data_IF_413680720283
#
_entry.id   IF_413680720283
#
_cell.length_a   1.000
_cell.length_b   1.000
_cell.length_c   1.000
_cell.angle_alpha   90.00
_cell.angle_beta   90.00
_cell.angle_gamma   90.00
#
_symmetry.space_group_name_H-M   'P 1'
#
loop_
_entity.id
_entity.type
_entity.pdbx_description
1 polymer ?
#
# COMPACT_ATOMS: atom_id res chain seq x y z
N UNK A 1 2.51 -11.42 -4.85
CA UNK A 1 3.53 -11.09 -6.39
C UNK A 1 2.50 -10.46 -7.50
N UNK A 2 1.50 -10.74 -7.49
CA UNK A 2 0.48 -9.78 -8.30
C UNK A 2 0.06 -8.56 -8.53
N UNK A 3 -0.07 -7.69 -7.08
CA UNK A 3 -0.23 -6.52 -7.00
C UNK A 3 1.21 -5.93 -7.24
N UNK A 4 2.57 -6.23 -6.94
CA UNK A 4 3.57 -5.94 -7.55
C UNK A 4 3.87 -6.27 -8.97
N UNK A 5 3.47 -7.14 -9.62
CA UNK A 5 3.65 -7.05 -11.01
C UNK A 5 2.61 -6.20 -11.48
N UNK A 6 1.76 -5.75 -10.91
CA UNK A 6 0.84 -4.50 -11.46
C UNK A 6 1.15 -3.31 -11.14
N UNK A 7 2.18 -3.21 -10.92
CA UNK A 7 2.59 -1.93 -9.76
C UNK A 7 2.04 -1.57 -9.13
N UNK A 8 1.20 -2.23 -8.43
CA UNK A 8 -0.30 -1.24 -7.69
C UNK A 8 0.50 -1.34 -6.02
N UNK A 9 2.07 -1.92 -5.69
CA UNK A 9 2.13 -1.84 -4.55
C UNK A 9 4.20 -1.84 -4.67
N UNK A 10 5.04 -1.18 -4.27
CA UNK A 10 6.32 -1.13 -4.05
C UNK A 10 7.05 -1.82 -2.46
N UNK A 11 8.04 -2.19 -2.87
CA UNK A 11 8.87 -2.54 -1.06
C UNK A 11 8.43 -1.36 -0.36
N UNK A 12 8.38 -1.33 0.63
CA UNK A 12 8.35 -0.05 1.73
C UNK A 12 9.60 -0.07 2.94
N UNK A 13 9.32 0.83 3.91
CA UNK A 13 10.47 1.10 4.45
C UNK A 13 10.82 -0.59 5.50
N UNK A 14 11.61 -0.98 5.60
CA UNK A 14 11.99 -1.73 6.52
C UNK A 14 12.89 -1.37 8.18
N UNK A 15 12.33 -1.62 9.30
CA UNK A 15 12.87 -1.74 9.97
C UNK A 15 14.53 -2.19 10.35
N UNK A 16 15.28 -1.47 10.54
CA UNK A 16 16.94 -1.56 10.77
C UNK A 16 17.11 -2.97 11.25
N UNK A 17 16.22 -3.92 11.96
CA UNK A 17 16.39 -4.70 12.72
C UNK A 17 16.94 -5.87 12.39
N UNK A 18 17.70 -7.28 11.93
CA UNK A 18 17.88 -8.22 11.58
C UNK A 18 16.48 -8.80 12.13
N UNK A 19 16.01 -9.66 10.74
CA UNK A 19 14.81 -10.64 10.73
C UNK A 19 13.77 -9.40 10.34
N UNK A 20 13.74 -8.19 10.63
CA UNK A 20 12.59 -7.46 10.22
C UNK A 20 11.32 -7.62 8.81
N UNK A 21 10.50 -7.69 9.02
CA UNK A 21 9.08 -8.40 8.40
C UNK A 21 9.49 -7.77 6.95
N UNK A 22 9.25 -8.18 5.68
CA UNK A 22 8.95 -6.83 4.51
C UNK A 22 7.71 -6.09 4.63
N UNK A 23 8.01 -5.37 4.19
CA UNK A 23 6.64 -4.13 4.46
C UNK A 23 6.54 -3.48 3.10
N UNK A 24 5.50 -3.09 2.45
CA UNK A 24 4.93 -2.52 1.26
C UNK A 24 3.71 -1.59 1.32
N UNK A 25 4.49 -0.32 0.51
CA UNK A 25 3.50 0.45 -0.05
C UNK A 25 2.81 0.62 -1.01
N UNK A 26 1.97 1.50 -1.40
CA UNK A 26 1.28 1.99 -2.61
C UNK A 26 1.99 2.74 -3.54
N UNK A 27 1.79 2.89 -4.86
CA UNK A 27 2.53 3.73 -5.93
C UNK A 27 1.58 4.77 -6.21
N UNK A 28 2.03 5.56 -7.32
CA UNK A 28 1.12 6.59 -8.23
C UNK A 28 0.23 5.33 -8.98
N UNK A 29 0.41 4.36 -9.79
CA UNK A 29 0.04 3.54 -10.32
C UNK A 29 -1.37 3.13 -9.68
N UNK A 30 -1.44 2.72 -8.18
CA UNK A 30 -1.97 2.75 -7.35
C UNK A 30 -2.98 4.12 -7.46
N UNK A 31 -3.04 4.66 -6.85
CA UNK A 31 -3.92 6.13 -7.14
C UNK A 31 -4.52 6.40 -8.31
N UNK A 32 -3.42 5.83 -9.77
CA UNK A 32 -4.58 6.15 -11.13
C UNK A 32 -5.34 5.60 -10.60
N UNK A 33 -4.98 3.94 -10.55
CA UNK A 33 -5.49 2.94 -11.01
C UNK A 33 -7.09 2.88 -10.22
N UNK A 34 -7.59 3.29 -9.09
CA UNK A 34 -8.41 3.64 -8.50
C UNK A 34 -9.21 5.06 -8.23
N UNK A 35 -8.70 5.99 -9.37
CA UNK A 35 -9.19 7.41 -9.61
C UNK A 35 -8.64 8.12 -8.27
N UNK A 36 -7.69 7.68 -7.43
CA UNK A 36 -7.31 9.01 -6.63
C UNK A 36 -6.42 9.94 -6.95
N UNK A 37 -6.52 10.92 -6.39
CA UNK A 37 -6.02 12.26 -6.98
C UNK A 37 -4.77 12.56 -5.34
N UNK A 38 -5.00 11.30 -4.13
CA UNK A 38 -3.66 11.10 -3.25
C UNK A 38 -4.64 9.96 -2.07
N UNK A 39 -3.88 9.98 -1.38
CA UNK A 39 -4.09 8.29 -0.71
C UNK A 39 -5.00 8.90 0.41
N UNK A 40 -5.57 10.63 0.71
CA UNK A 40 -6.66 11.07 1.98
C UNK A 40 -8.07 10.82 0.83
N UNK A 41 -8.32 10.76 -0.41
CA UNK A 41 -9.39 10.33 -0.61
C UNK A 41 -10.28 9.11 -0.41
N UNK A 42 -9.32 8.07 -0.41
CA UNK A 42 -9.78 6.88 0.14
C UNK A 42 -10.89 6.80 1.66
N UNK A 43 -12.14 5.99 1.39
CA UNK A 43 -13.23 6.10 2.15
C UNK A 43 -12.46 5.92 3.73
N UNK A 44 -13.37 6.07 4.22
CA UNK A 44 -13.41 6.06 5.39
C UNK A 44 -13.21 4.62 5.80
N UNK A 45 -12.29 3.91 6.38
CA UNK A 45 -12.16 2.39 6.88
C UNK A 45 -13.17 1.86 7.93
N UNK A 46 -14.11 1.49 7.72
CA UNK A 46 -15.39 0.93 8.74
C UNK A 46 -14.50 0.09 9.45
N UNK A 47 -14.10 0.45 10.90
CA UNK A 47 -13.77 -0.80 11.50
C UNK A 47 -14.75 -1.56 12.27
N UNK A 48 -14.61 -2.84 11.70
CA UNK A 48 -15.69 -3.57 12.40
C UNK A 48 -15.06 -4.19 13.48
N UNK A 49 -15.46 -3.80 14.62
CA UNK A 49 -14.76 -4.28 15.98
C UNK A 49 -14.97 -5.79 16.11
N UNK A 50 -14.30 -6.46 16.31
CA UNK A 50 -14.56 -8.14 16.77
C UNK A 50 -15.90 -8.45 17.75
#
# INVERSE_FOLDING_TARGET
ARLRYKDLIASGPRSPRPGAPHTFVTTETFLVTFDLQSLRDLPDMEVVSP
#
